data_IF_951682762613
#
_entry.id   IF_951682762613
#
_cell.length_a   1.000
_cell.length_b   1.000
_cell.length_c   1.000
_cell.angle_alpha   90.00
_cell.angle_beta   90.00
_cell.angle_gamma   90.00
#
_symmetry.space_group_name_H-M   'P 1'
#
loop_
_entity.id
_entity.type
_entity.pdbx_description
1 polymer ?
#
# COMPACT_ATOMS: atom_id res chain seq x y z
N UNK A 1 -40.05 -28.82 -32.05
CA UNK A 1 -39.34 -30.34 -31.62
C UNK A 1 -38.42 -29.45 -30.69
N UNK A 2 -38.39 -29.29 -29.25
CA UNK A 2 -38.05 -28.12 -28.06
C UNK A 2 -36.65 -28.80 -28.02
N UNK A 3 -35.80 -28.06 -27.99
CA UNK A 3 -34.13 -28.47 -27.37
C UNK A 3 -34.66 -28.33 -25.95
N UNK A 4 -33.83 -28.76 -24.89
CA UNK A 4 -34.33 -28.50 -23.64
C UNK A 4 -32.84 -27.80 -23.44
N UNK A 5 -33.72 -26.41 -22.01
CA UNK A 5 -32.77 -26.12 -21.13
C UNK A 5 -31.64 -26.70 -20.58
N UNK A 6 -30.25 -25.96 -20.95
CA UNK A 6 -29.53 -26.65 -19.97
C UNK A 6 -29.66 -26.21 -18.16
N UNK A 7 -29.78 -26.67 -16.96
CA UNK A 7 -30.28 -26.10 -16.08
C UNK A 7 -28.83 -25.31 -15.38
N UNK A 8 -28.53 -24.09 -14.88
CA UNK A 8 -27.89 -23.12 -14.71
C UNK A 8 -26.64 -24.25 -13.54
N UNK A 9 -25.69 -23.33 -14.08
CA UNK A 9 -24.30 -23.99 -13.28
C UNK A 9 -24.21 -22.90 -11.91
N UNK A 10 -25.23 -23.72 -10.69
CA UNK A 10 -25.23 -22.82 -9.37
C UNK A 10 -23.61 -22.81 -8.75
N UNK A 11 -23.46 -21.48 -8.51
CA UNK A 11 -21.74 -21.11 -8.44
C UNK A 11 -21.67 -21.13 -7.04
N UNK A 12 -22.26 -22.33 -6.22
CA UNK A 12 -21.89 -22.82 -4.84
C UNK A 12 -20.39 -23.48 -4.67
N UNK A 13 -19.77 -22.38 -3.91
CA UNK A 13 -18.35 -22.50 -3.69
C UNK A 13 -18.20 -24.34 -3.00
N UNK A 14 -17.15 -25.24 -3.33
CA UNK A 14 -17.64 -26.71 -3.37
C UNK A 14 -17.57 -26.48 -1.63
N UNK A 15 -17.79 -27.99 -0.84
CA UNK A 15 -17.94 -27.93 0.60
C UNK A 15 -16.46 -28.07 1.15
N UNK A 16 -15.35 -28.36 0.11
CA UNK A 16 -13.99 -28.14 0.62
C UNK A 16 -13.70 -27.36 0.54
N UNK A 17 -13.99 -25.84 -0.24
CA UNK A 17 -13.61 -24.60 -0.13
C UNK A 17 -14.26 -23.96 0.92
N UNK A 18 -15.80 -24.09 1.30
CA UNK A 18 -16.44 -23.64 2.41
C UNK A 18 -15.50 -24.28 3.49
N UNK A 19 -15.34 -25.44 4.12
CA UNK A 19 -14.85 -25.71 5.14
C UNK A 19 -12.87 -24.90 5.05
N UNK A 20 -12.90 -24.80 3.97
CA UNK A 20 -11.09 -24.04 4.13
C UNK A 20 -11.33 -22.34 4.40
N UNK A 21 -12.71 -21.46 4.26
CA UNK A 21 -13.06 -20.44 4.41
C UNK A 21 -13.52 -20.29 5.90
N UNK A 22 -14.51 -20.82 6.57
CA UNK A 22 -14.90 -21.60 7.45
C UNK A 22 -13.35 -21.97 8.76
N UNK A 23 -12.51 -21.86 8.35
CA UNK A 23 -10.85 -22.19 8.90
C UNK A 23 -10.34 -20.85 9.01
N UNK A 24 -10.34 -20.24 7.95
CA UNK A 24 -9.96 -18.62 7.96
C UNK A 24 -10.09 -18.30 9.09
N UNK A 25 -11.70 -17.89 8.72
CA UNK A 25 -12.97 -17.16 9.86
C UNK A 25 -11.98 -17.10 11.26
N UNK A 26 -11.93 -18.84 11.49
CA UNK A 26 -11.74 -19.21 12.63
C UNK A 26 -10.21 -18.60 13.23
N UNK A 27 -9.50 -18.97 12.43
CA UNK A 27 -7.81 -18.44 12.15
C UNK A 27 -7.73 -16.46 12.59
N UNK A 28 -8.32 -15.93 11.74
CA UNK A 28 -8.54 -14.35 11.64
C UNK A 28 -9.55 -14.02 13.33
N UNK A 29 -10.15 -14.86 13.94
CA UNK A 29 -10.86 -14.58 15.19
C UNK A 29 -9.43 -14.38 15.95
N UNK A 30 -8.87 -15.66 16.20
CA UNK A 30 -7.68 -15.85 17.24
C UNK A 30 -6.70 -15.04 16.84
N UNK A 31 -6.28 -14.53 15.65
CA UNK A 31 -5.67 -13.36 15.50
C UNK A 31 -5.74 -12.23 16.41
N UNK A 32 -7.27 -12.04 16.49
CA UNK A 32 -7.80 -10.69 16.80
C UNK A 32 -7.98 -10.45 18.58
N UNK A 33 -7.74 -11.90 19.01
CA UNK A 33 -7.97 -12.02 20.18
C UNK A 33 -6.62 -12.09 20.58
N UNK A 34 -5.60 -12.12 19.99
CA UNK A 34 -3.75 -12.29 20.35
C UNK A 34 -3.49 -10.96 20.03
N UNK A 35 -4.12 -9.47 19.49
CA UNK A 35 -3.83 -8.32 19.37
C UNK A 35 -4.78 -7.75 20.38
N UNK A 36 -5.40 -8.34 20.85
CA UNK A 36 -6.44 -7.65 21.94
C UNK A 36 -5.20 -7.86 23.36
N UNK A 37 -4.81 -8.98 23.98
CA UNK A 37 -4.11 -9.25 24.27
C UNK A 37 -2.41 -8.75 24.72
N UNK A 38 -2.14 -8.48 23.08
CA UNK A 38 -1.05 -7.38 22.89
C UNK A 38 -1.18 -6.11 23.28
N UNK A 39 -2.68 -5.95 22.73
CA UNK A 39 -2.99 -4.29 23.84
C UNK A 39 -3.06 -4.00 24.95
N UNK A 40 -3.37 -4.87 25.67
CA UNK A 40 -3.15 -4.87 27.26
C UNK A 40 -2.31 -4.65 27.50
N UNK A 41 -1.08 -5.69 27.42
CA UNK A 41 0.25 -5.54 27.64
C UNK A 41 0.81 -3.99 27.39
N UNK A 42 0.58 -3.65 26.16
CA UNK A 42 0.74 -2.07 25.60
C UNK A 42 0.33 -1.19 26.84
N UNK A 43 -0.97 -1.26 27.13
CA UNK A 43 -1.33 -0.03 28.16
C UNK A 43 -0.68 -0.39 29.60
N UNK A 44 -0.16 -1.85 29.93
CA UNK A 44 0.96 -2.17 31.09
C UNK A 44 2.22 -1.16 30.92
N UNK A 45 2.55 -1.42 29.65
CA UNK A 45 3.67 -0.84 29.62
C UNK A 45 3.64 0.82 29.60
N UNK A 46 2.76 1.48 28.64
CA UNK A 46 2.36 2.45 28.90
C UNK A 46 1.99 3.35 30.42
N UNK A 47 1.48 2.70 31.43
CA UNK A 47 1.55 3.00 32.89
C UNK A 47 2.91 2.73 33.25
N UNK A 48 3.64 2.21 32.91
CA UNK A 48 4.69 1.51 33.62
C UNK A 48 6.07 2.90 33.20
N UNK A 49 5.91 3.24 32.20
CA UNK A 49 6.58 4.27 31.33
C UNK A 49 6.12 6.10 31.79
N UNK A 50 5.11 5.93 32.37
CA UNK A 50 4.27 6.89 32.92
C UNK A 50 4.94 7.33 33.75
N UNK A 51 5.21 6.38 35.12
CA UNK A 51 6.26 6.55 36.44
C UNK A 51 7.72 6.61 36.20
N UNK A 52 8.18 6.12 34.75
CA UNK A 52 9.62 6.42 34.18
C UNK A 52 9.80 7.09 33.48
N UNK A 53 11.56 7.99 33.55
CA UNK A 53 12.16 8.30 32.71
C UNK A 53 12.44 7.52 31.73
N UNK A 54 11.39 7.03 30.99
CA UNK A 54 11.43 6.04 29.87
C UNK A 54 11.31 6.75 28.67
N UNK A 55 11.61 7.11 27.12
CA UNK A 55 11.28 7.44 25.92
C UNK A 55 10.03 6.51 25.70
N UNK A 56 8.87 7.27 25.28
CA UNK A 56 7.87 6.69 24.39
C UNK A 56 8.48 5.68 23.62
N UNK A 57 9.68 6.30 22.39
CA UNK A 57 9.80 6.03 21.08
C UNK A 57 11.61 5.51 21.73
N UNK A 58 11.81 4.35 21.52
CA UNK A 58 12.99 3.90 21.41
C UNK A 58 13.03 3.04 20.28
N UNK A 59 14.12 3.91 19.32
CA UNK A 59 14.58 3.59 18.14
C UNK A 59 14.96 2.08 17.82
N UNK A 60 16.19 1.51 19.01
CA UNK A 60 16.82 -0.05 19.33
C UNK A 60 15.85 -0.55 19.19
N UNK A 61 14.88 -0.67 19.70
CA UNK A 61 13.65 -1.63 20.10
C UNK A 61 12.89 -1.73 18.95
N UNK A 62 12.33 -0.14 18.06
CA UNK A 62 11.78 -0.91 16.87
C UNK A 62 12.16 -1.69 16.19
N UNK A 63 13.51 -1.37 15.86
CA UNK A 63 14.74 -1.66 14.92
C UNK A 63 14.77 -3.53 15.17
N UNK A 64 14.78 -4.29 16.98
CA UNK A 64 15.46 -5.02 17.33
C UNK A 64 13.59 -6.09 16.90
N UNK A 65 12.50 -5.61 17.30
CA UNK A 65 11.32 -6.30 17.11
C UNK A 65 11.41 -6.29 15.33
N UNK A 66 11.24 -5.00 14.64
CA UNK A 66 11.25 -5.56 12.77
C UNK A 66 12.15 -6.53 12.49
N UNK A 67 13.34 -6.83 13.12
CA UNK A 67 14.60 -7.76 12.93
C UNK A 67 14.15 -9.15 13.42
N UNK A 68 14.35 -9.00 14.45
CA UNK A 68 13.42 -10.65 15.43
C UNK A 68 12.38 -11.13 14.62
N UNK A 69 11.29 -10.15 13.92
CA UNK A 69 10.32 -10.44 13.79
C UNK A 69 10.42 -11.29 11.93
N UNK A 70 11.20 -10.20 11.16
CA UNK A 70 11.65 -10.77 9.81
C UNK A 70 12.14 -12.30 10.20
N UNK A 71 13.54 -12.63 11.04
CA UNK A 71 13.68 -13.76 10.95
C UNK A 71 13.06 -14.58 11.03
N UNK A 72 11.93 -14.35 12.21
CA UNK A 72 10.87 -15.54 12.48
C UNK A 72 9.86 -15.67 11.25
N UNK A 73 9.44 -15.22 10.77
CA UNK A 73 8.98 -15.20 9.02
C UNK A 73 9.87 -16.22 8.22
N UNK A 74 11.10 -15.94 7.81
CA UNK A 74 11.77 -16.77 7.57
C UNK A 74 11.56 -18.36 7.91
N UNK A 75 12.22 -18.12 9.11
CA UNK A 75 12.05 -19.81 9.44
C UNK A 75 10.84 -20.55 9.76
N UNK A 76 9.60 -19.80 9.59
CA UNK A 76 8.32 -20.35 9.47
C UNK A 76 7.40 -20.48 7.74
N UNK A 77 8.47 -20.06 7.20
CA UNK A 77 7.93 -19.73 5.41
C UNK A 77 6.93 -18.62 5.31
N UNK A 78 6.74 -17.80 6.33
CA UNK A 78 6.35 -16.68 6.04
C UNK A 78 7.31 -15.39 5.08
N UNK A 79 6.56 -14.38 4.00
CA UNK A 79 7.20 -13.65 3.66
C UNK A 79 7.61 -12.55 4.86
N UNK A 80 8.51 -12.29 4.74
CA UNK A 80 9.99 -11.55 5.83
C UNK A 80 8.74 -9.79 5.55
N UNK A 81 8.66 -9.32 4.23
CA UNK A 81 8.37 -8.18 3.73
C UNK A 81 6.76 -7.74 4.34
N UNK A 82 6.12 -9.02 4.02
CA UNK A 82 4.80 -8.63 4.78
C UNK A 82 4.56 -9.09 6.29
N UNK A 83 5.45 -9.31 6.79
CA UNK A 83 5.64 -9.65 8.09
C UNK A 83 6.06 -8.58 8.82
N UNK A 84 6.90 -7.27 8.36
CA UNK A 84 7.54 -6.33 8.75
C UNK A 84 5.76 -5.00 8.35
N UNK A 85 5.50 -5.62 7.31
CA UNK A 85 4.39 -4.67 7.59
C UNK A 85 3.00 -4.74 8.22
N UNK A 86 3.11 -5.80 8.71
CA UNK A 86 2.42 -6.45 10.18
C UNK A 86 2.66 -5.80 11.53
N UNK A 87 3.95 -5.90 11.47
CA UNK A 87 4.60 -5.84 12.85
C UNK A 87 4.62 -3.85 13.02
N UNK A 88 4.60 -3.16 11.75
CA UNK A 88 5.18 -1.81 11.46
C UNK A 88 3.21 -1.16 11.88
N UNK A 89 2.22 -1.99 11.50
CA UNK A 89 0.70 -1.16 11.68
C UNK A 89 1.16 -1.29 13.21
N UNK A 90 1.19 -2.67 13.62
CA UNK A 90 1.05 -2.97 15.11
C UNK A 90 1.78 -2.41 16.14
N UNK A 91 2.97 -1.96 15.72
CA UNK A 91 3.54 -0.93 16.36
C UNK A 91 3.54 0.65 16.58
N UNK A 92 2.87 1.27 15.39
CA UNK A 92 2.57 2.43 15.28
C UNK A 92 0.67 2.37 16.73
N UNK A 93 0.22 1.57 16.27
CA UNK A 93 -0.83 1.38 16.96
C UNK A 93 -0.69 1.97 18.83
N UNK A 94 0.79 0.81 19.38
CA UNK A 94 1.00 0.88 20.28
C UNK A 94 1.82 2.17 20.65
N UNK A 95 2.28 2.69 20.08
CA UNK A 95 2.48 4.37 19.96
C UNK A 95 1.44 5.02 20.52
N UNK A 96 0.39 4.75 19.25
CA UNK A 96 -1.01 6.02 19.38
C UNK A 96 -1.69 5.66 20.77
N UNK A 97 -1.58 4.28 21.36
CA UNK A 97 -2.02 4.09 22.87
C UNK A 97 -1.21 4.60 23.83
N UNK A 98 -0.48 4.57 23.66
CA UNK A 98 0.83 5.21 24.70
C UNK A 98 0.43 6.91 24.95
N UNK A 99 0.49 7.48 23.70
CA UNK A 99 0.12 8.98 23.71
C UNK A 99 -1.10 9.35 24.32
N UNK A 100 -2.37 8.13 23.16
CA UNK A 100 -4.13 8.63 24.02
C UNK A 100 -4.10 8.66 25.18
N UNK A 101 -3.44 7.43 25.78
CA UNK A 101 -3.61 7.54 27.57
C UNK A 101 -3.22 8.75 28.40
N UNK A 102 -2.64 9.62 27.52
CA UNK A 102 -2.26 11.01 27.93
C UNK A 102 -3.75 11.77 27.64
N UNK A 103 -4.62 11.44 26.55
CA UNK A 103 -5.02 12.53 26.14
C UNK A 103 -6.48 12.76 27.43
N UNK A 104 -7.37 13.73 27.22
CA UNK A 104 -8.24 13.96 28.23
C UNK A 104 -10.02 14.20 27.12
N UNK A 105 -9.71 13.58 26.42
CA UNK A 105 -10.56 13.72 25.58
C UNK A 105 -11.63 12.14 25.11
N UNK A 106 -12.50 12.03 25.01
CA UNK A 106 -13.20 10.19 25.03
C UNK A 106 -12.92 10.08 23.41
N UNK A 107 -12.68 8.62 23.98
CA UNK A 107 -12.65 7.98 22.59
C UNK A 107 -13.63 7.97 21.72
N UNK A 108 -13.57 8.32 20.71
CA UNK A 108 -14.77 8.07 19.61
C UNK A 108 -15.52 6.87 19.42
N UNK A 109 -16.82 7.12 19.91
CA UNK A 109 -17.39 5.86 19.12
C UNK A 109 -17.47 5.39 17.97
N UNK A 110 -17.46 3.77 17.42
CA UNK A 110 -17.04 3.31 16.19
C UNK A 110 -18.35 2.16 15.98
N UNK A 111 -18.77 2.58 14.42
CA UNK A 111 -19.52 1.03 14.23
C UNK A 111 -19.04 0.38 13.22
N UNK A 112 -19.21 -0.74 13.45
CA UNK A 112 -18.58 -1.77 12.34
C UNK A 112 -19.40 -1.04 11.18
N UNK A 113 -20.49 -1.76 11.20
CA UNK A 113 -21.07 -1.09 9.45
C UNK A 113 -21.15 0.28 9.48
N UNK A 114 -20.68 0.46 8.04
CA UNK A 114 -20.68 1.76 7.09
C UNK A 114 -21.74 2.74 7.53
N UNK A 115 -21.64 3.97 7.68
CA UNK A 115 -22.58 4.83 7.18
C UNK A 115 -22.81 4.65 5.34
N UNK A 116 -23.79 4.12 4.95
CA UNK A 116 -24.10 4.12 3.82
C UNK A 116 -22.94 2.94 2.74
N UNK A 117 -23.52 2.84 1.35
CA UNK A 117 -22.76 1.94 0.52
C UNK A 117 -21.29 2.65 0.15
N UNK A 118 -20.27 1.62 0.61
CA UNK A 118 -18.82 1.68 0.45
C UNK A 118 -19.11 1.49 -1.21
N UNK A 119 -17.54 2.60 -1.63
CA UNK A 119 -17.81 2.56 -3.22
C UNK A 119 -16.81 0.90 -3.08
N UNK A 120 -16.99 0.57 -4.87
CA UNK A 120 -15.44 -0.66 -4.71
C UNK A 120 -14.18 -0.33 -4.55
N UNK A 121 -13.73 0.81 -4.82
CA UNK A 121 -12.63 1.10 -4.71
C UNK A 121 -12.25 0.91 -3.17
N UNK A 122 -12.90 1.30 -2.14
CA UNK A 122 -13.35 1.70 -0.73
C UNK A 122 -12.85 -0.12 -0.34
N UNK A 123 -13.72 -1.04 -0.88
CA UNK A 123 -13.78 -2.48 -0.75
C UNK A 123 -12.02 -3.15 -0.83
N UNK A 124 -11.35 -2.32 -2.01
CA UNK A 124 -10.70 -3.70 -2.45
C UNK A 124 -8.86 -2.74 -2.16
N UNK A 125 -9.09 -1.50 -2.10
CA UNK A 125 -7.72 -0.51 -1.61
C UNK A 125 -7.60 -0.93 -0.26
N UNK A 126 -5.90 -1.04 -0.34
CA UNK A 126 -5.36 -1.64 0.93
C UNK A 126 -4.34 -0.69 1.48
N UNK A 127 -3.63 0.48 0.32
CA UNK A 127 -2.62 1.57 1.45
C UNK A 127 -2.44 2.06 -0.13
N UNK A 128 -1.54 3.22 -0.08
CA UNK A 128 -0.39 3.98 -0.86
C UNK A 128 0.54 2.84 -0.92
N UNK A 129 0.76 2.52 -1.80
CA UNK A 129 1.94 1.79 -2.26
C UNK A 129 3.16 2.46 -2.61
N UNK A 130 3.51 3.59 -3.52
CA UNK A 130 4.32 4.28 -3.53
C UNK A 130 3.38 5.98 -4.31
N UNK A 131 4.23 6.12 -3.97
CA UNK A 131 4.70 8.06 -4.79
C UNK A 131 5.71 8.57 -5.72
N UNK A 132 5.56 8.80 -6.72
CA UNK A 132 5.94 9.32 -7.65
C UNK A 132 6.49 10.94 -7.67
N UNK A 133 7.72 10.99 -7.45
CA UNK A 133 7.99 12.81 -8.00
C UNK A 133 9.02 12.88 -8.85
N UNK A 134 8.12 13.76 -9.86
CA UNK A 134 9.18 14.36 -11.05
C UNK A 134 10.13 15.57 -10.31
N UNK A 135 11.42 15.41 -10.64
CA UNK A 135 12.42 15.98 -10.42
C UNK A 135 13.33 16.83 -11.08
N UNK A 136 13.57 18.06 -11.37
CA UNK A 136 14.47 18.48 -12.33
C UNK A 136 15.51 18.01 -12.42
N UNK A 137 16.34 17.81 -10.90
CA UNK A 137 17.80 17.33 -10.97
C UNK A 137 17.55 16.31 -9.56
N UNK A 138 17.69 14.92 -10.50
CA UNK A 138 17.59 13.41 -9.93
C UNK A 138 18.79 13.59 -8.73
N UNK A 139 20.02 14.33 -8.65
CA UNK A 139 20.74 14.10 -8.15
C UNK A 139 20.89 14.73 -7.07
N UNK A 140 20.48 15.90 -6.99
CA UNK A 140 20.07 17.08 -5.65
C UNK A 140 18.85 16.23 -4.95
N UNK A 141 17.68 15.71 -5.54
CA UNK A 141 16.67 15.19 -5.00
C UNK A 141 16.63 13.96 -3.86
N UNK A 142 17.59 13.06 -4.78
CA UNK A 142 18.60 11.94 -4.02
C UNK A 142 19.31 12.30 -2.52
N UNK A 143 19.74 12.98 -2.65
CA UNK A 143 20.75 14.07 -1.90
C UNK A 143 19.58 14.48 -0.62
N UNK A 144 18.54 15.64 -0.83
CA UNK A 144 18.06 15.75 -0.24
C UNK A 144 17.21 14.51 0.52
N UNK A 145 16.50 14.19 0.28
CA UNK A 145 16.05 12.51 1.05
C UNK A 145 16.86 12.23 2.17
N UNK A 146 17.72 11.29 1.00
CA UNK A 146 18.96 10.54 1.65
C UNK A 146 19.98 10.73 3.23
N UNK A 147 20.49 12.70 2.51
CA UNK A 147 21.26 13.45 3.73
C UNK A 147 20.40 13.90 5.05
N UNK A 148 19.19 14.83 4.34
CA UNK A 148 18.54 15.63 5.63
C UNK A 148 17.19 14.43 5.99
N UNK A 149 16.60 13.41 5.20
CA UNK A 149 15.43 13.05 5.85
C UNK A 149 15.35 11.93 6.17
N UNK A 150 16.47 10.76 6.31
CA UNK A 150 17.00 9.47 6.40
C UNK A 150 16.60 8.46 5.93
N UNK A 151 15.91 8.67 4.53
CA UNK A 151 15.55 7.61 3.11
C UNK A 151 17.02 7.16 3.19
N UNK A 152 16.95 5.96 2.93
CA UNK A 152 18.08 5.04 1.88
C UNK A 152 17.62 4.58 0.86
N UNK A 153 18.50 4.45 -0.05
CA UNK A 153 18.03 3.44 -1.90
C UNK A 153 18.06 2.47 -1.68
N UNK A 154 16.60 2.23 -2.18
CA UNK A 154 16.00 0.51 -2.88
C UNK A 154 16.57 0.22 -4.15
N UNK A 155 16.72 -1.20 -4.20
CA UNK A 155 16.80 -1.30 -5.40
C UNK A 155 15.39 -1.81 -6.46
N UNK A 156 15.01 -1.01 -6.87
CA UNK A 156 14.05 -1.43 -8.29
C UNK A 156 13.81 -2.96 -8.86
N UNK A 157 13.33 -3.29 -9.47
CA UNK A 157 13.30 -4.59 -9.92
C UNK A 157 13.71 -4.75 -11.60
N UNK A 158 14.01 -3.31 -11.69
CA UNK A 158 15.14 -2.64 -12.98
C UNK A 158 15.61 -1.46 -12.93
N UNK A 159 17.11 -1.42 -13.30
CA UNK A 159 17.98 -0.04 -13.18
C UNK A 159 17.28 0.68 -13.89
N UNK A 160 17.00 2.29 -14.06
CA UNK A 160 16.74 3.03 -15.26
C UNK A 160 17.69 4.04 -15.08
N UNK A 161 18.52 4.96 -15.46
CA UNK A 161 19.45 5.93 -15.47
C UNK A 161 17.75 7.07 -15.39
N UNK A 162 17.85 7.79 -14.37
CA UNK A 162 17.00 9.14 -14.67
C UNK A 162 16.10 8.19 -13.12
N UNK A 163 15.95 7.46 -12.90
CA UNK A 163 15.27 7.05 -12.11
C UNK A 163 15.51 6.20 -10.59
N UNK A 164 15.47 6.59 -9.43
CA UNK A 164 16.71 6.49 -8.15
C UNK A 164 14.64 6.41 -7.36
N UNK A 165 14.49 4.71 -6.47
CA UNK A 165 14.16 4.14 -5.55
C UNK A 165 14.25 4.47 -4.01
N UNK A 166 14.01 5.40 -3.40
CA UNK A 166 14.12 5.79 -1.80
C UNK A 166 12.79 5.28 -0.96
N UNK A 167 13.36 4.47 0.62
CA UNK A 167 12.39 4.34 1.13
C UNK A 167 12.65 4.54 2.64
N UNK A 168 11.77 4.69 3.06
CA UNK A 168 12.05 4.90 4.80
C UNK A 168 10.77 4.28 5.54
N UNK A 169 10.84 3.20 6.71
CA UNK A 169 10.10 3.01 7.40
C UNK A 169 8.56 2.40 6.71
N UNK A 170 8.81 1.92 5.63
CA UNK A 170 7.59 1.63 4.66
C UNK A 170 6.98 1.93 3.68
N UNK A 171 7.42 3.63 4.13
CA UNK A 171 7.09 4.51 2.76
C UNK A 171 8.14 4.46 1.03
N UNK A 172 7.25 4.14 0.34
CA UNK A 172 7.92 4.45 -0.90
C UNK A 172 8.11 5.53 -1.62
N UNK A 173 8.96 5.95 -2.12
CA UNK A 173 8.88 7.28 -2.70
C UNK A 173 9.76 6.80 -4.61
N UNK A 174 9.16 7.33 -5.42
CA UNK A 174 10.14 7.20 -6.29
C UNK A 174 10.39 8.37 -7.14
N UNK A 175 11.98 8.49 -7.07
CA UNK A 175 12.20 9.85 -7.86
C UNK A 175 12.76 10.17 -9.56
N UNK A 176 11.88 10.68 -10.21
CA UNK A 176 12.21 10.45 -11.74
C UNK A 176 12.54 12.08 -12.04
N UNK A 177 14.24 11.73 -12.87
CA UNK A 177 14.30 12.90 -13.72
C UNK A 177 14.23 13.14 -14.89
N UNK A 178 14.35 14.29 -15.66
CA UNK A 178 14.53 13.96 -17.26
C UNK A 178 15.09 13.24 -17.96
N UNK A 179 16.62 12.25 -17.51
CA UNK A 179 17.02 11.47 -17.99
C UNK A 179 17.03 10.45 -18.15
N UNK A 180 15.12 10.34 -17.46
CA UNK A 180 14.35 8.65 -17.79
C UNK A 180 13.84 8.50 -19.11
N UNK A 181 13.80 9.76 -19.77
CA UNK A 181 13.12 9.97 -21.57
C UNK A 181 12.45 11.07 -21.59
N UNK A 182 11.79 11.06 -22.55
CA UNK A 182 11.69 12.90 -23.09
C UNK A 182 10.31 12.74 -22.78
N UNK A 183 9.28 12.30 -22.63
CA UNK A 183 7.97 12.14 -22.00
C UNK A 183 7.94 12.65 -20.51
N UNK A 184 9.25 12.02 -19.81
CA UNK A 184 9.25 12.78 -18.41
C UNK A 184 9.55 14.18 -18.91
N UNK A 185 10.95 14.79 -19.54
CA UNK A 185 11.36 15.95 -19.68
C UNK A 185 10.51 16.76 -20.50
N UNK A 186 9.51 16.43 -20.85
CA UNK A 186 8.85 17.35 -21.54
C UNK A 186 7.52 17.47 -20.20
N UNK A 187 6.98 16.56 -19.22
CA UNK A 187 6.24 16.56 -18.27
C UNK A 187 6.85 17.33 -17.08
N UNK A 188 7.90 17.32 -16.64
CA UNK A 188 8.96 18.62 -15.48
C UNK A 188 9.01 20.08 -16.47
N UNK A 189 9.28 20.30 -18.04
CA UNK A 189 9.21 21.24 -18.50
C UNK A 189 7.44 21.97 -18.64
N UNK A 190 6.89 21.19 -19.01
CA UNK A 190 5.09 22.58 -18.53
C UNK A 190 5.04 22.05 -16.98
N UNK A 191 5.06 21.43 -16.18
CA UNK A 191 4.55 21.09 -14.63
C UNK A 191 5.30 21.52 -13.39
N UNK A 192 6.59 21.78 -13.88
CA UNK A 192 7.81 21.71 -12.88
C UNK A 192 8.30 20.45 -12.38
N UNK A 193 8.65 20.51 -11.38
CA UNK A 193 8.98 19.69 -10.35
C UNK A 193 7.92 19.38 -9.15
N UNK A 194 7.16 18.01 -9.06
CA UNK A 194 6.11 17.80 -8.25
C UNK A 194 5.68 16.41 -7.92
N UNK A 195 4.36 15.93 -7.27
CA UNK A 195 3.79 14.68 -7.46
C UNK A 195 3.51 14.19 -9.13
N UNK A 196 3.95 13.07 -9.26
CA UNK A 196 3.61 13.47 -10.85
C UNK A 196 1.99 11.96 -10.49
N UNK A 197 2.44 10.82 -9.63
CA UNK A 197 1.12 9.94 -9.74
C UNK A 197 1.17 9.24 -8.07
N UNK A 198 0.45 9.37 -7.57
CA UNK A 198 -0.11 8.34 -6.37
C UNK A 198 -0.19 6.70 -7.13
N UNK A 199 0.40 5.84 -6.26
CA UNK A 199 0.24 4.53 -6.40
C UNK A 199 -0.72 4.06 -5.73
N UNK A 200 -2.12 3.40 -5.93
CA UNK A 200 -2.88 2.62 -4.24
C UNK A 200 -2.72 1.20 -4.55
N UNK A 201 -2.20 0.65 -4.12
CA UNK A 201 -2.52 -0.98 -3.61
C UNK A 201 -3.78 -1.25 -3.76
N UNK A 202 -4.34 -2.68 -4.95
CA UNK A 202 -5.53 -3.15 -4.70
C UNK A 202 -5.34 -4.76 -4.46
N UNK A 203 -6.88 -5.18 -3.54
CA UNK A 203 -6.59 -6.44 -4.23
C UNK A 203 -6.56 -7.23 -5.74
N UNK A 204 -6.91 -6.71 -6.51
CA UNK A 204 -7.37 -7.06 -8.25
C UNK A 204 -7.22 -6.25 -8.85
N UNK A 205 -6.36 -5.70 -9.74
CA UNK A 205 -6.43 -4.60 -10.31
C UNK A 205 -7.85 -4.78 -11.65
N UNK A 206 -7.70 -5.74 -12.32
CA UNK A 206 -8.68 -5.81 -13.13
C UNK A 206 -10.27 -5.64 -12.43
N UNK A 207 -10.85 -6.26 -11.39
CA UNK A 207 -11.59 -5.62 -10.46
C UNK A 207 -12.15 -4.55 -10.39
N UNK A 208 -10.72 -3.52 -9.46
CA UNK A 208 -10.95 -2.33 -9.54
C UNK A 208 -11.04 -1.29 -10.97
N UNK A 209 -10.29 -1.98 -12.09
CA UNK A 209 -10.23 -0.92 -13.23
C UNK A 209 -11.94 -1.29 -13.96
N UNK A 210 -12.69 -2.74 -13.93
CA UNK A 210 -13.90 -2.87 -14.28
C UNK A 210 -14.83 -2.19 -13.70
N UNK A 211 -14.78 -2.02 -12.30
CA UNK A 211 -15.27 -0.92 -11.28
C UNK A 211 -15.65 0.57 -11.86
N UNK A 212 -14.51 0.71 -12.21
CA UNK A 212 -14.31 2.22 -12.43
C UNK A 212 -14.86 2.71 -13.67
N UNK A 213 -14.70 1.63 -14.67
CA UNK A 213 -15.51 1.66 -15.93
C UNK A 213 -16.61 1.78 -16.15
N UNK A 214 -17.20 0.97 -15.32
CA UNK A 214 -18.59 0.62 -14.96
C UNK A 214 -19.53 1.60 -14.29
N UNK A 215 -19.24 2.40 -13.67
CA UNK A 215 -19.50 3.63 -13.33
C UNK A 215 -19.58 4.62 -14.69
N UNK A 216 -21.06 4.46 -15.31
CA UNK A 216 -21.45 5.52 -16.30
C UNK A 216 -22.22 6.69 -15.57
N UNK A 217 -21.10 7.93 -15.12
CA UNK A 217 -21.17 9.04 -14.79
C UNK A 217 -20.56 9.77 -15.59
N UNK A 218 -20.59 10.95 -15.86
CA UNK A 218 -19.65 11.85 -16.92
C UNK A 218 -18.59 12.16 -15.59
N UNK A 219 -18.43 12.24 -14.41
CA UNK A 219 -17.43 12.37 -13.64
C UNK A 219 -16.81 10.97 -13.29
N UNK A 220 -16.50 9.89 -13.82
CA UNK A 220 -15.84 8.50 -13.65
C UNK A 220 -14.26 8.72 -14.76
N UNK A 221 -13.40 8.49 -13.91
CA UNK A 221 -11.82 8.65 -14.48
C UNK A 221 -11.87 8.06 -15.73
N UNK A 222 -11.15 8.39 -16.92
CA UNK A 222 -11.04 8.12 -17.56
C UNK A 222 -9.69 7.38 -17.24
N UNK A 223 -9.19 5.88 -17.42
CA UNK A 223 -8.19 5.01 -17.10
C UNK A 223 -7.32 4.14 -18.33
N UNK A 224 -6.53 3.76 -18.11
CA UNK A 224 -5.80 2.88 -19.18
C UNK A 224 -6.22 1.67 -18.92
N UNK A 225 -5.67 0.90 -20.09
CA UNK A 225 -5.57 -0.61 -19.94
C UNK A 225 -5.15 -1.15 -19.07
N UNK A 226 -5.31 -2.94 -18.60
CA UNK A 226 -4.84 -2.87 -17.10
C UNK A 226 -3.60 -3.30 -17.70
N UNK A 227 -2.02 -3.29 -18.02
CA UNK A 227 -1.06 -3.56 -17.90
C UNK A 227 -0.31 -4.90 -16.84
N UNK A 228 0.32 -6.06 -17.20
CA UNK A 228 0.93 -6.88 -16.65
C UNK A 228 2.63 -6.83 -16.93
N UNK A 229 3.21 -6.87 -15.55
CA UNK A 229 4.86 -7.09 -16.00
C UNK A 229 5.29 -8.44 -16.03
N UNK A 230 6.29 -8.64 -15.87
CA UNK A 230 7.41 -9.47 -15.72
C UNK A 230 7.37 -10.06 -14.20
N UNK A 231 6.44 -9.45 -13.62
CA UNK A 231 7.08 -9.84 -11.69
C UNK A 231 5.56 -10.09 -11.62
N UNK A 232 4.59 -10.16 -12.51
CA UNK A 232 2.82 -10.39 -12.66
C UNK A 232 2.30 -9.15 -11.78
N UNK A 233 2.32 -8.06 -11.52
CA UNK A 233 1.96 -6.93 -11.07
C UNK A 233 1.52 -6.50 -12.08
N UNK A 234 0.32 -6.25 -11.67
CA UNK A 234 -1.00 -5.56 -12.97
C UNK A 234 -1.20 -4.24 -12.36
N UNK A 235 -1.05 -3.39 -12.95
CA UNK A 235 -1.85 -1.94 -13.14
C UNK A 235 -2.02 -1.29 -14.15
N UNK A 236 -2.94 -0.09 -13.54
CA UNK A 236 -3.61 0.80 -14.44
C UNK A 236 -3.29 2.45 -14.06
N UNK A 237 -3.74 3.22 -14.55
CA UNK A 237 -3.60 4.68 -14.27
C UNK A 237 -5.18 5.21 -14.38
N UNK A 238 -5.47 6.57 -13.99
CA UNK A 238 -6.49 7.06 -14.50
C UNK A 238 -5.71 8.72 -15.75
N UNK A 239 -6.48 9.10 -16.06
CA UNK A 239 -6.05 10.46 -16.53
C UNK A 239 -5.09 11.14 -14.72
N UNK A 240 -4.24 12.22 -15.71
CA UNK A 240 -3.93 13.85 -14.62
C UNK A 240 -5.39 14.49 -14.55
N UNK A 241 -6.27 14.54 -13.00
CA UNK A 241 -6.81 15.48 -12.90
C UNK A 241 -6.66 16.36 -13.19
N UNK A 242 -7.54 17.55 -14.03
CA UNK A 242 -7.13 18.80 -13.94
C UNK A 242 -7.21 19.77 -12.38
N UNK A 243 -8.53 19.46 -11.54
CA UNK A 243 -8.62 19.89 -10.35
C UNK A 243 -7.80 19.70 -9.64
N UNK A 244 -7.37 18.81 -9.50
CA UNK A 244 -6.43 18.43 -8.10
C UNK A 244 -4.91 18.47 -8.76
N UNK A 245 -4.78 17.89 -10.48
CA UNK A 245 -3.25 18.34 -10.89
C UNK A 245 -2.25 16.74 -10.54
N UNK A 246 -3.19 15.91 -10.42
CA UNK A 246 -2.86 14.18 -9.77
C UNK A 246 -3.18 13.51 -10.45
N UNK A 247 -2.29 12.47 -10.57
CA UNK A 247 -2.83 11.21 -11.45
C UNK A 247 -2.79 10.06 -10.36
N UNK A 248 -4.13 8.77 -10.29
CA UNK A 248 -3.92 7.91 -9.47
C UNK A 248 -3.22 6.48 -10.53
N UNK A 249 -2.56 5.63 -9.56
CA UNK A 249 -1.60 4.71 -10.31
C UNK A 249 -2.86 3.30 -9.53
N UNK A 250 -2.89 2.43 -10.20
CA UNK A 250 -3.93 1.04 -8.92
C UNK A 250 -3.18 0.02 -9.59
N UNK A 251 -2.51 -0.29 -8.37
CA UNK A 251 -1.57 -1.76 -8.41
C UNK A 251 -1.90 -2.79 -7.68
N UNK A 252 -2.34 -4.14 -8.25
CA UNK A 252 -2.26 -5.48 -7.73
C UNK A 252 -0.64 -6.37 -7.79
N UNK A 253 -0.11 -6.24 -6.87
CA UNK A 253 0.92 -7.45 -6.76
C UNK A 253 0.67 -8.63 -6.97
N UNK A 254 0.36 -9.01 -7.28
CA UNK A 254 -0.36 -10.83 -7.60
C UNK A 254 0.93 -11.85 -7.66
N UNK A 255 2.27 -11.61 -8.36
CA UNK A 255 3.20 -12.10 -8.12
C UNK A 255 4.36 -11.63 -6.96
N UNK A 256 5.62 -12.14 -7.18
CA UNK A 256 6.22 -12.14 -5.88
C UNK A 256 6.42 -10.28 -5.36
N UNK A 257 6.82 -10.29 -3.82
CA UNK A 257 6.99 -8.93 -3.56
C UNK A 257 8.32 -8.71 -3.97
N UNK A 258 8.66 -7.87 -5.38
CA UNK A 258 9.72 -7.14 -5.84
C UNK A 258 9.82 -6.05 -5.68
N UNK A 259 10.45 -5.33 -5.84
CA UNK A 259 10.58 -3.56 -6.04
C UNK A 259 9.98 -3.17 -7.09
N UNK A 260 9.85 -1.70 -6.83
CA UNK A 260 9.32 -0.62 -7.78
C UNK A 260 9.47 -1.55 -9.77
N UNK A 261 8.65 -1.34 -9.90
CA UNK A 261 9.43 -1.76 -11.64
C UNK A 261 9.33 -0.59 -12.62
N UNK A 262 10.54 -0.12 -12.71
CA UNK A 262 10.97 1.31 -13.32
C UNK A 262 10.01 1.22 -14.87
N UNK A 263 9.61 0.43 -15.52
CA UNK A 263 8.91 0.54 -16.81
C UNK A 263 7.44 1.18 -16.53
N UNK A 264 6.69 0.34 -15.20
CA UNK A 264 4.96 0.84 -14.82
C UNK A 264 5.41 1.83 -14.49
N UNK A 265 6.72 2.64 -14.08
CA UNK A 265 6.45 4.15 -13.44
C UNK A 265 6.47 4.79 -14.78
N UNK A 266 7.10 4.34 -15.91
CA UNK A 266 7.38 5.43 -17.10
C UNK A 266 5.61 5.18 -17.89
N UNK A 267 4.89 4.07 -17.88
CA UNK A 267 3.66 4.22 -18.58
C UNK A 267 2.71 5.37 -18.08
N UNK A 268 3.12 5.48 -16.71
CA UNK A 268 2.27 7.08 -16.00
C UNK A 268 2.50 7.94 -16.51
N UNK A 269 3.89 8.23 -17.51
CA UNK A 269 4.18 9.77 -18.31
C UNK A 269 3.81 9.47 -19.59
N UNK A 270 3.47 8.27 -20.00
CA UNK A 270 2.70 8.02 -21.48
C UNK A 270 1.24 9.29 -21.57
N UNK A 271 -0.06 9.37 -19.92
CA UNK A 271 -1.34 9.32 -20.25
C UNK A 271 -0.73 10.59 -19.03
N UNK A 272 0.20 11.33 -19.04
CA UNK A 272 0.06 12.45 -18.00
C UNK A 272 0.19 13.53 -19.13
#
# INVERSE_FOLDING_TARGET
MSTPDSPGSTNEPSPALAALRQRIDELDRQLLDILAQRLEACHEVARIKEHSDTPIIQPDRVREVVTSRRQYAINRSVDPDFAEDIMRVVLAETHRIEIAGRRTDAAPEKSASPEGTRSAIDTVSTRVDHVVIAVENLSTAVDTFTQNLGFHLEHPSNSHPGIAVIAAGGVTLVLVGPEAGPQVAAHIAHHGSGIHHIAIEVLNASYTHATLNSTSSALSPIVTDVVTDDHGHEQFFTLRDPASGVQLGFIARTGHRVGVATQNILEGFKSS
#
